data_IF_409373237819
#
_entry.id   IF_409373237819
#
_cell.length_a   1.000
_cell.length_b   1.000
_cell.length_c   1.000
_cell.angle_alpha   90.00
_cell.angle_beta   90.00
_cell.angle_gamma   90.00
#
_symmetry.space_group_name_H-M   'P 1'
#
loop_
_entity.id
_entity.type
_entity.pdbx_description
1 polymer ?
#
# COMPACT_ATOMS: atom_id res chain seq x y z
N UNK A 1 -14.99 -6.21 -32.32
CA UNK A 1 -16.11 -6.09 -32.17
C UNK A 1 -16.70 -7.70 -31.89
N UNK A 2 -16.07 -8.80 -32.46
CA UNK A 2 -16.41 -9.96 -32.05
C UNK A 2 -16.00 -10.49 -30.72
N UNK A 3 -16.02 -10.53 -29.81
CA UNK A 3 -15.44 -10.62 -28.78
C UNK A 3 -16.22 -10.19 -27.49
N UNK A 4 -17.36 -9.20 -27.79
CA UNK A 4 -18.01 -8.66 -26.64
C UNK A 4 -19.15 -9.65 -26.11
N UNK A 5 -19.38 -10.37 -26.91
CA UNK A 5 -20.63 -11.65 -26.25
C UNK A 5 -20.38 -12.52 -25.14
N UNK A 6 -19.13 -12.71 -25.17
CA UNK A 6 -18.38 -13.52 -24.29
C UNK A 6 -17.50 -12.80 -23.10
N UNK A 7 -17.96 -11.96 -23.01
CA UNK A 7 -17.87 -10.80 -21.64
C UNK A 7 -18.86 -10.92 -20.73
N UNK A 8 -19.15 -12.14 -19.45
CA UNK A 8 -20.53 -11.89 -18.94
C UNK A 8 -20.51 -10.49 -18.09
N UNK A 9 -19.48 -10.14 -17.27
CA UNK A 9 -19.33 -8.81 -15.82
C UNK A 9 -18.30 -8.15 -16.49
N UNK A 10 -17.79 -6.40 -15.88
CA UNK A 10 -16.60 -6.15 -15.77
C UNK A 10 -17.11 -5.57 -14.48
N UNK A 11 -16.64 -5.32 -13.46
CA UNK A 11 -16.35 -4.97 -11.97
C UNK A 11 -15.29 -4.04 -11.27
N UNK A 12 -15.30 -3.23 -11.09
CA UNK A 12 -14.57 -2.37 -10.27
C UNK A 12 -14.15 -3.20 -8.68
N UNK A 13 -13.15 -3.57 -8.06
CA UNK A 13 -13.02 -4.53 -6.87
C UNK A 13 -11.82 -3.79 -5.54
N UNK A 14 -11.79 -2.75 -6.34
CA UNK A 14 -11.07 -2.07 -5.64
C UNK A 14 -9.94 -2.44 -4.91
N UNK A 15 -8.65 -3.21 -5.30
CA UNK A 15 -8.02 -4.28 -4.60
C UNK A 15 -6.32 -3.40 -4.71
N UNK A 16 -6.09 -2.12 -4.80
CA UNK A 16 -4.71 -1.55 -5.32
C UNK A 16 -4.06 -1.33 -4.30
N UNK A 17 -3.71 -2.61 -3.00
CA UNK A 17 -2.88 -3.14 -1.74
C UNK A 17 -2.85 -3.79 -1.64
N UNK A 18 -1.50 -4.75 -0.80
CA UNK A 18 -1.45 -5.62 -0.34
C UNK A 18 -1.73 -5.66 1.25
N UNK A 19 -2.22 -6.85 1.71
CA UNK A 19 -2.29 -7.04 3.07
C UNK A 19 -0.94 -7.70 3.88
N UNK A 20 -0.39 -7.33 4.43
CA UNK A 20 0.97 -8.08 4.98
C UNK A 20 0.35 -8.36 6.47
N UNK A 21 -0.68 -8.29 7.46
CA UNK A 21 -1.04 -8.59 8.52
C UNK A 21 -2.20 -7.90 8.39
N UNK A 22 -3.00 -8.90 10.05
CA UNK A 22 -4.55 -8.03 9.99
C UNK A 22 -4.71 -6.53 10.07
N UNK A 23 -3.65 -5.76 10.68
CA UNK A 23 -3.56 -4.52 11.00
C UNK A 23 -2.56 -3.78 10.32
N UNK A 24 -1.51 -4.28 9.19
CA UNK A 24 -0.96 -3.27 8.34
C UNK A 24 -1.18 -4.12 6.59
N UNK A 25 -1.61 -2.87 6.19
CA UNK A 25 -1.20 -3.30 4.24
C UNK A 25 0.09 -2.24 3.98
N UNK A 26 0.57 -2.64 2.88
CA UNK A 26 1.18 -1.96 2.24
C UNK A 26 0.88 -1.80 0.55
N UNK A 27 1.11 -0.12 -0.05
CA UNK A 27 0.78 -0.20 -1.66
C UNK A 27 1.53 -0.67 -2.53
N UNK A 28 2.97 -1.16 -1.75
CA UNK A 28 4.17 -2.50 -2.61
C UNK A 28 4.62 -0.86 -3.83
N UNK A 29 4.49 0.09 -3.27
CA UNK A 29 5.41 0.81 -4.14
C UNK A 29 6.80 1.08 -3.60
N UNK A 30 7.63 0.36 -4.08
CA UNK A 30 9.36 0.80 -3.43
C UNK A 30 9.67 2.21 -3.85
N UNK A 31 11.09 2.55 -3.56
CA UNK A 31 11.69 3.91 -3.32
C UNK A 31 10.74 5.25 -3.84
N UNK A 32 9.56 4.73 -3.24
CA UNK A 32 8.49 6.15 -2.98
C UNK A 32 9.21 7.49 -2.66
N UNK A 33 9.97 7.01 -1.42
CA UNK A 33 10.37 8.43 -0.50
C UNK A 33 11.29 8.91 -1.52
N UNK A 34 12.02 7.92 -2.48
CA UNK A 34 13.20 8.79 -3.13
C UNK A 34 12.35 9.58 -4.38
N UNK A 35 11.51 8.86 -4.51
CA UNK A 35 10.78 9.54 -5.84
C UNK A 35 9.88 10.72 -5.41
N UNK A 36 9.65 11.02 -4.41
CA UNK A 36 9.22 12.69 -3.83
C UNK A 36 9.80 13.47 -3.26
N UNK A 37 11.14 12.59 -3.29
CA UNK A 37 12.02 14.08 -2.54
C UNK A 37 13.02 13.97 -3.70
N UNK A 38 13.61 13.53 -4.59
CA UNK A 38 14.10 13.89 -5.60
C UNK A 38 14.09 14.99 -6.55
N UNK A 39 15.46 15.65 -6.53
CA UNK A 39 15.23 16.86 -7.55
C UNK A 39 15.27 16.30 -9.20
N UNK A 40 15.49 15.54 -9.52
CA UNK A 40 15.57 14.78 -10.62
C UNK A 40 14.19 14.46 -11.87
N UNK A 41 12.97 13.84 -10.50
CA UNK A 41 11.83 13.23 -10.73
C UNK A 41 11.10 14.76 -10.98
N UNK A 42 10.11 14.73 -12.44
CA UNK A 42 9.29 15.44 -12.37
C UNK A 42 8.25 16.01 -11.75
N UNK A 43 7.39 16.74 -11.76
CA UNK A 43 5.80 17.46 -11.09
C UNK A 43 4.98 16.15 -11.72
N UNK A 44 5.49 16.20 -12.85
CA UNK A 44 4.21 15.07 -13.55
C UNK A 44 4.21 14.31 -12.59
N UNK A 45 5.43 13.29 -12.72
CA UNK A 45 5.69 11.86 -12.18
C UNK A 45 5.41 11.74 -10.13
N UNK A 46 5.25 12.65 -9.92
CA UNK A 46 5.22 13.04 -8.25
C UNK A 46 3.45 13.38 -8.41
N UNK A 47 2.99 13.67 -8.98
CA UNK A 47 1.20 13.66 -8.81
C UNK A 47 0.95 12.54 -9.35
N UNK A 48 1.39 12.13 -10.56
CA UNK A 48 1.23 10.52 -10.46
C UNK A 48 1.40 9.39 -9.43
N UNK A 49 2.67 9.56 -9.01
CA UNK A 49 2.66 8.73 -7.77
C UNK A 49 2.17 9.00 -6.69
N UNK A 50 1.15 10.64 -6.63
CA UNK A 50 0.23 10.81 -5.49
C UNK A 50 -0.87 9.85 -6.14
N UNK A 51 -1.55 9.96 -6.93
CA UNK A 51 -2.30 9.56 -7.51
C UNK A 51 -2.57 7.75 -7.21
N UNK A 52 -1.52 6.97 -7.47
CA UNK A 52 -0.91 5.90 -7.21
C UNK A 52 -1.39 5.32 -5.51
N UNK A 53 -0.80 6.58 -5.02
CA UNK A 53 -1.28 6.10 -3.20
C UNK A 53 -2.47 6.84 -2.43
N UNK A 54 -3.28 7.55 -3.70
CA UNK A 54 -4.89 7.71 -3.44
C UNK A 54 -5.37 6.67 -4.05
N UNK A 55 -5.44 6.23 -5.21
CA UNK A 55 -6.49 5.02 -5.20
C UNK A 55 -6.12 3.96 -4.58
N UNK A 56 -4.86 3.68 -3.94
CA UNK A 56 -4.50 2.08 -2.73
C UNK A 56 -5.29 2.43 -1.23
N UNK A 57 -5.08 4.35 -1.02
CA UNK A 57 -6.11 4.29 -0.04
C UNK A 57 -7.21 4.32 -0.15
N UNK A 58 -7.95 4.80 -1.10
CA UNK A 58 -9.53 4.82 -1.59
C UNK A 58 -9.51 3.72 -1.96
N UNK A 59 -9.26 2.22 -2.41
CA UNK A 59 -9.09 0.84 -1.95
C UNK A 59 -9.35 0.20 -0.87
N UNK A 60 -8.42 0.59 0.06
CA UNK A 60 -8.68 0.05 1.60
C UNK A 60 -9.51 0.92 2.17
N UNK A 61 -10.18 1.77 1.86
CA UNK A 61 -11.06 2.41 2.45
C UNK A 61 -12.25 2.02 2.30
N UNK A 62 -12.45 1.20 1.03
CA UNK A 62 -13.01 0.67 0.05
C UNK A 62 -13.96 -0.49 0.93
N UNK A 63 -12.74 -1.42 1.45
CA UNK A 63 -12.51 -2.57 1.62
C UNK A 63 -13.18 -2.70 2.96
N UNK A 64 -12.43 -1.92 4.26
CA UNK A 64 -13.21 -1.34 5.27
C UNK A 64 -14.31 -1.21 5.56
N UNK A 65 -14.86 -0.67 4.13
CA UNK A 65 -16.37 0.05 4.29
C UNK A 65 -16.66 0.97 5.26
N UNK A 66 -15.52 1.72 5.36
CA UNK A 66 -15.86 3.01 6.26
C UNK A 66 -15.52 4.22 5.81
N UNK A 67 -15.84 5.50 6.15
CA UNK A 67 -15.36 7.18 5.52
C UNK A 67 -14.87 7.93 6.77
N UNK A 68 -13.06 8.00 6.35
CA UNK A 68 -12.86 8.32 7.66
C UNK A 68 -12.66 9.63 7.76
N UNK A 69 -12.15 10.27 8.88
CA UNK A 69 -11.68 11.77 9.28
C UNK A 69 -10.64 11.83 8.98
N UNK A 70 -10.36 12.67 8.24
CA UNK A 70 -8.31 13.15 7.56
C UNK A 70 -8.09 14.00 8.25
N UNK A 71 -6.65 13.34 8.45
CA UNK A 71 -6.05 14.83 9.20
C UNK A 71 -4.06 14.03 8.78
N UNK A 72 -3.48 15.49 8.25
CA UNK A 72 -2.55 15.50 7.73
C UNK A 72 -1.82 17.32 8.63
N UNK A 73 -0.72 16.97 8.48
CA UNK A 73 -0.03 17.88 8.97
C UNK A 73 -0.58 19.20 8.05
N UNK A 74 -0.37 20.67 8.83
CA UNK A 74 -1.39 22.14 8.04
C UNK A 74 -0.85 22.12 6.45
N UNK A 75 -1.76 22.69 6.13
CA UNK A 75 -1.78 22.89 4.44
C UNK A 75 -0.66 24.52 4.52
N UNK A 76 -0.06 24.89 5.31
CA UNK A 76 1.25 25.66 5.22
C UNK A 76 2.42 25.28 5.35
N UNK A 77 2.50 23.68 5.31
CA UNK A 77 3.84 23.23 5.27
C UNK A 77 3.09 21.83 4.15
N UNK A 78 3.46 22.39 2.91
CA UNK A 78 3.38 21.53 1.66
C UNK A 78 4.10 20.45 1.72
N UNK A 79 3.70 19.43 1.46
CA UNK A 79 4.60 17.87 1.56
C UNK A 79 3.47 17.30 1.66
N UNK A 80 4.18 15.55 0.53
CA UNK A 80 3.39 14.74 -0.13
C UNK A 80 2.12 14.47 0.94
N UNK A 81 2.23 13.67 2.19
CA UNK A 81 1.07 13.90 3.06
C UNK A 81 0.09 14.91 3.03
N UNK A 82 -0.05 15.81 2.61
CA UNK A 82 -1.24 17.28 2.47
C UNK A 82 -1.54 16.55 1.33
N UNK A 83 -0.65 17.18 0.11
CA UNK A 83 -0.90 16.78 -1.08
C UNK A 83 -2.06 15.20 -1.33
N UNK A 84 -1.64 13.87 -0.51
CA UNK A 84 -2.34 12.81 -0.67
C UNK A 84 -3.87 13.20 -0.25
N UNK A 85 -3.64 13.66 1.13
CA UNK A 85 -4.64 14.40 2.30
C UNK A 85 -5.76 15.46 0.91
N UNK A 86 -5.60 15.83 0.79
CA UNK A 86 -6.55 16.90 -0.13
C UNK A 86 -7.02 16.11 -1.56
N UNK A 87 -6.53 15.79 -2.22
CA UNK A 87 -6.69 14.25 -3.50
C UNK A 87 -7.70 13.23 -2.86
N UNK A 88 -6.73 12.97 -1.81
CA UNK A 88 -8.21 11.42 -1.50
C UNK A 88 -9.31 12.41 -1.00
N UNK A 89 -9.12 13.39 -0.23
CA UNK A 89 -10.64 14.07 0.02
C UNK A 89 -11.12 14.26 -0.56
N UNK A 90 -11.09 15.23 -2.12
CA UNK A 90 -11.70 15.26 -3.18
C UNK A 90 -12.42 13.84 -3.92
N UNK A 91 -11.64 13.28 -3.88
CA UNK A 91 -11.89 11.89 -4.90
C UNK A 91 -12.97 11.08 -3.96
N UNK A 92 -12.88 11.35 -2.40
CA UNK A 92 -13.69 10.34 -1.40
C UNK A 92 -15.39 11.14 -2.01
N UNK A 93 -15.23 12.62 -1.85
CA UNK A 93 -16.46 13.64 -1.91
C UNK A 93 -16.86 13.42 -3.21
N UNK A 94 -16.08 13.46 -4.01
CA UNK A 94 -17.15 13.03 -5.60
C UNK A 94 -17.44 11.48 -5.73
N UNK A 95 -17.25 10.86 -5.15
CA UNK A 95 -17.69 9.03 -5.10
C UNK A 95 -18.34 9.37 -4.55
N UNK A 96 -18.97 10.00 -3.27
CA UNK A 96 -19.94 9.87 -2.19
C UNK A 96 -21.03 10.59 -3.05
N UNK A 97 -20.58 12.27 -4.00
CA UNK A 97 -21.79 12.93 -4.28
C UNK A 97 -22.43 12.41 -5.53
N UNK A 98 -21.85 11.50 -6.38
CA UNK A 98 -21.88 10.66 -7.72
C UNK A 98 -23.27 10.11 -7.16
N UNK A 99 -23.85 9.94 -5.74
CA UNK A 99 -24.93 9.48 -5.27
C UNK A 99 -25.59 7.85 -6.13
N UNK A 100 -24.87 7.10 -7.22
CA UNK A 100 -24.83 5.86 -7.38
C UNK A 100 -25.24 4.73 -6.34
N UNK A 101 -26.49 4.13 -6.85
CA UNK A 101 -26.76 2.98 -5.50
C UNK A 101 -25.60 2.17 -5.46
N UNK A 102 -24.81 1.96 -5.95
CA UNK A 102 -23.37 1.14 -5.97
C UNK A 102 -22.14 2.09 -5.15
N UNK A 103 -22.32 3.53 -4.90
CA UNK A 103 -21.49 4.14 -4.00
C UNK A 103 -21.55 3.67 -2.63
N UNK A 104 -23.12 3.38 -2.53
CA UNK A 104 -24.07 3.74 -0.79
C UNK A 104 -23.44 1.86 -0.94
N UNK A 105 -23.06 1.06 -0.99
CA UNK A 105 -23.10 -0.39 -0.97
C UNK A 105 -21.67 -0.39 -0.74
N UNK A 106 -20.62 0.51 -1.49
CA UNK A 106 -18.92 0.31 -0.55
C UNK A 106 -18.94 1.36 0.42
N UNK A 107 -19.91 1.84 1.21
CA UNK A 107 -19.60 2.66 2.09
C UNK A 107 -20.69 2.40 3.14
N UNK A 108 -21.47 0.88 3.42
CA UNK A 108 -22.45 0.84 4.08
C UNK A 108 -22.28 1.20 5.19
N UNK A 109 -20.92 1.34 5.63
CA UNK A 109 -20.60 1.34 7.35
C UNK A 109 -20.41 2.53 7.96
N UNK A 110 -20.45 4.00 6.72
CA UNK A 110 -20.74 4.54 7.53
C UNK A 110 -21.54 5.65 8.25
N UNK A 111 -22.75 5.00 8.23
CA UNK A 111 -23.66 5.46 8.90
C UNK A 111 -23.26 5.17 10.26
N UNK A 112 -22.40 4.39 10.80
CA UNK A 112 -22.13 3.81 12.15
C UNK A 112 -21.74 5.53 13.04
N UNK A 113 -21.91 5.10 14.66
CA UNK A 113 -21.94 6.04 15.86
C UNK A 113 -20.33 6.54 15.30
N UNK A 114 -19.50 5.47 14.88
CA UNK A 114 -17.80 6.85 15.30
C UNK A 114 -17.23 6.37 14.10
N UNK A 115 -16.86 7.39 13.22
CA UNK A 115 -15.89 7.24 12.14
C UNK A 115 -14.45 7.33 12.40
N UNK A 116 -13.66 6.51 11.70
CA UNK A 116 -12.56 6.09 12.25
C UNK A 116 -11.38 7.71 11.54
N UNK A 117 -10.04 7.36 11.92
CA UNK A 117 -9.72 8.76 11.32
C UNK A 117 -8.25 8.30 11.08
N UNK A 118 -8.30 8.64 9.71
CA UNK A 118 -6.86 8.55 8.79
C UNK A 118 -5.75 9.36 9.19
N UNK A 119 -5.19 9.04 9.22
CA UNK A 119 -3.30 9.91 9.79
C UNK A 119 -2.45 9.85 8.93
N UNK A 120 -2.38 10.83 7.85
CA UNK A 120 -1.29 10.84 7.08
C UNK A 120 -0.24 11.74 7.75
N UNK A 121 1.36 11.01 7.15
CA UNK A 121 2.33 11.11 7.63
C UNK A 121 3.21 10.82 6.71
N UNK A 122 4.45 12.48 6.86
CA UNK A 122 5.68 12.23 6.23
C UNK A 122 6.44 11.63 6.26
N UNK A 123 7.30 10.56 6.25
CA UNK A 123 8.36 10.08 6.63
C UNK A 123 9.98 11.43 7.14
N UNK A 124 9.75 12.57 7.06
CA UNK A 124 10.92 13.86 7.19
C UNK A 124 10.58 13.42 8.64
N UNK A 125 9.44 13.11 9.94
CA UNK A 125 9.12 13.76 11.29
C UNK A 125 9.89 12.77 11.94
N UNK A 126 10.20 11.52 11.17
CA UNK A 126 10.88 10.44 12.07
C UNK A 126 11.65 9.51 10.64
N UNK A 127 13.25 10.10 11.12
CA UNK A 127 14.21 9.23 9.83
C UNK A 127 14.74 8.07 10.83
N UNK A 128 15.25 8.28 12.12
CA UNK A 128 16.10 7.55 13.02
C UNK A 128 15.47 7.06 13.47
N UNK A 129 14.46 5.86 13.03
CA UNK A 129 13.92 4.59 13.55
C UNK A 129 14.02 3.95 12.03
N UNK A 130 13.82 4.38 10.80
CA UNK A 130 14.32 3.56 9.79
C UNK A 130 16.02 3.00 10.23
N UNK A 131 16.58 4.15 10.72
CA UNK A 131 18.09 3.21 10.91
C UNK A 131 18.51 2.36 12.66
N UNK A 132 17.17 2.28 13.31
CA UNK A 132 17.54 1.25 14.46
C UNK A 132 17.14 0.06 14.50
N UNK A 133 18.33 -0.89 14.72
CA UNK A 133 18.29 -2.11 14.88
C UNK A 133 17.09 -2.51 16.00
N UNK A 134 15.77 -2.51 15.85
CA UNK A 134 15.01 -3.78 16.62
C UNK A 134 15.27 -4.58 17.36
N UNK A 135 15.33 -5.51 18.92
CA UNK A 135 15.34 -6.65 18.96
C UNK A 135 13.87 -7.44 18.85
N UNK A 136 13.01 -6.87 18.43
CA UNK A 136 11.87 -7.35 18.14
C UNK A 136 11.80 -8.41 17.35
N UNK A 137 11.20 -9.70 17.26
CA UNK A 137 11.36 -10.29 16.12
C UNK A 137 11.02 -10.39 15.36
N UNK A 138 10.10 -10.01 14.83
CA UNK A 138 9.49 -9.37 13.32
C UNK A 138 10.54 -8.34 12.92
N UNK A 139 10.85 -7.24 13.04
CA UNK A 139 11.98 -6.57 13.00
C UNK A 139 13.43 -6.89 12.82
N UNK A 140 14.20 -7.55 13.81
CA UNK A 140 15.18 -8.52 13.30
C UNK A 140 15.36 -9.61 12.49
N UNK A 141 13.85 -10.09 12.57
CA UNK A 141 14.02 -11.07 11.21
C UNK A 141 13.86 -10.57 9.73
N UNK A 142 13.04 -9.33 9.84
CA UNK A 142 13.48 -8.25 8.67
C UNK A 142 14.52 -7.91 8.31
N UNK A 143 15.79 -7.90 9.37
CA UNK A 143 16.71 -7.10 9.26
C UNK A 143 18.09 -8.20 9.19
N UNK A 144 17.86 -9.18 8.85
CA UNK A 144 18.53 -10.40 9.10
C UNK A 144 18.26 -11.30 7.61
N UNK A 145 16.97 -11.18 7.54
CA UNK A 145 16.84 -12.77 6.62
C UNK A 145 15.73 -11.86 5.32
N UNK A 146 15.71 -10.76 4.90
CA UNK A 146 15.28 -9.72 3.96
C UNK A 146 13.61 -10.11 3.87
N UNK A 147 12.83 -10.13 4.98
CA UNK A 147 11.46 -10.96 4.86
C UNK A 147 10.89 -9.61 3.98
N UNK A 148 10.24 -10.41 2.96
CA UNK A 148 9.21 -9.48 1.71
C UNK A 148 8.24 -10.46 1.55
N UNK A 149 6.96 -10.01 1.70
CA UNK A 149 6.11 -10.11 1.26
C UNK A 149 5.78 -11.59 2.17
N UNK A 150 5.41 -11.42 3.16
CA UNK A 150 5.48 -12.94 4.31
C UNK A 150 6.25 -13.97 3.95
N UNK A 151 7.56 -13.60 2.89
CA UNK A 151 8.18 -14.81 2.64
C UNK A 151 10.04 -14.20 3.15
N UNK A 152 10.37 -15.49 3.76
CA UNK A 152 11.70 -15.35 4.77
C UNK A 152 12.61 -16.65 4.20
N UNK A 153 13.89 -16.07 3.43
CA UNK A 153 15.22 -16.80 2.54
C UNK A 153 16.04 -17.25 3.97
N UNK A 154 15.98 -18.55 4.32
CA UNK A 154 16.73 -19.21 5.33
C UNK A 154 18.16 -19.77 4.65
N UNK A 155 19.32 -18.92 4.62
CA UNK A 155 20.61 -19.96 3.79
C UNK A 155 20.84 -20.98 4.66
N UNK A 156 20.56 -22.00 3.85
CA UNK A 156 21.38 -23.52 4.63
C UNK A 156 22.25 -23.87 3.63
N UNK A 157 23.54 -24.19 4.72
CA UNK A 157 24.75 -24.73 4.37
C UNK A 157 24.48 -26.26 3.86
N UNK A 158 23.94 -26.07 2.60
CA UNK A 158 24.06 -27.76 1.78
C UNK A 158 25.20 -27.46 0.80
N UNK A 159 26.23 -27.47 1.66
CA UNK A 159 27.86 -27.76 1.30
C UNK A 159 28.48 -28.94 1.61
N UNK A 160 27.91 -29.83 1.94
CA UNK A 160 28.07 -30.83 2.49
C UNK A 160 27.02 -32.53 2.32
N UNK A 161 26.27 -32.37 1.45
CA UNK A 161 25.23 -33.61 1.29
C UNK A 161 24.97 -33.83 -0.25
N UNK A 162 26.02 -34.78 -0.76
CA UNK A 162 25.55 -35.34 -1.87
C UNK A 162 26.76 -34.86 -3.40
N UNK A 163 27.76 -35.19 -3.43
CA UNK A 163 29.08 -35.20 -4.42
C UNK A 163 29.22 -36.76 -4.02
N UNK A 164 28.88 -37.89 -4.14
CA UNK A 164 29.04 -38.84 -4.31
C UNK A 164 28.98 -39.62 -5.94
N UNK A 165 29.68 -39.55 -6.74
CA UNK A 165 29.87 -40.37 -7.85
C UNK A 165 29.47 -41.19 -8.03
N UNK A 166 29.24 -41.92 -9.21
CA UNK A 166 29.14 -42.29 -10.18
C UNK A 166 29.34 -44.13 -10.20
N UNK A 167 28.01 -44.47 -10.30
CA UNK A 167 27.99 -46.19 -10.42
C UNK A 167 27.51 -46.20 -12.12
N UNK A 168 28.49 -47.10 -13.03
CA UNK A 168 27.89 -47.35 -14.08
C UNK A 168 27.59 -48.82 -14.38
N UNK A 169 26.66 -49.27 -14.75
CA UNK A 169 26.76 -50.74 -15.59
C UNK A 169 25.01 -51.38 -15.58
N UNK A 170 24.73 -51.67 -16.86
CA UNK A 170 23.83 -52.73 -16.84
C UNK A 170 22.25 -52.58 -17.12
#
# INVERSE_FOLDING_TARGET
PRNISRVAKVVDRYCAFVALSPSTFSLNMPRIYSQLHSRKVTDAAIEGSVDRIVNGLLSMLVTIRQIPIIRAPPESQSGPSTMVAERLHSRLMDMLRSGNAQTQDLFSNAAGVERPVLILLDRDMDLATMLHHTWTYQALAHDLFDLNLNTVKIPTDDADAGSQSSGSHG
#
